data_IF_134372140083
#
_entry.id   IF_134372140083
#
_cell.length_a   1.000
_cell.length_b   1.000
_cell.length_c   1.000
_cell.angle_alpha   90.00
_cell.angle_beta   90.00
_cell.angle_gamma   90.00
#
_symmetry.space_group_name_H-M   'P 1'
#
loop_
_entity.id
_entity.type
_entity.pdbx_description
1 polymer ?
#
# COMPACT_ATOMS: atom_id res chain seq x y z
N UNK A 1 9.59 -22.89 -1.35
CA UNK A 1 8.99 -23.22 -2.31
C UNK A 1 7.94 -24.46 -2.18
N UNK A 2 7.30 -24.81 -2.99
CA UNK A 2 6.49 -26.28 -2.71
C UNK A 2 7.50 -26.88 -3.57
N UNK A 3 7.35 -28.72 -3.41
CA UNK A 3 7.53 -29.72 -4.32
C UNK A 3 6.16 -30.10 -4.54
N UNK A 4 5.72 -29.57 -5.65
CA UNK A 4 4.12 -30.26 -5.91
C UNK A 4 4.56 -31.97 -6.39
N UNK A 5 5.57 -32.07 -6.79
CA UNK A 5 5.48 -33.75 -7.25
C UNK A 5 5.96 -34.67 -6.28
N UNK A 6 6.23 -33.97 -4.99
CA UNK A 6 6.55 -35.01 -3.89
C UNK A 6 5.26 -35.80 -3.41
N UNK A 7 5.34 -37.25 -2.84
CA UNK A 7 4.48 -38.01 -2.19
C UNK A 7 3.74 -37.27 -0.64
N UNK A 8 4.74 -36.60 -0.05
CA UNK A 8 4.27 -35.93 1.07
C UNK A 8 3.70 -34.29 0.82
N UNK A 9 1.90 -34.94 1.12
CA UNK A 9 1.28 -33.55 1.04
C UNK A 9 1.54 -32.32 1.54
N UNK A 10 2.59 -32.13 2.43
CA UNK A 10 3.13 -31.11 3.44
C UNK A 10 4.53 -30.72 2.55
N UNK A 11 5.17 -31.64 1.70
CA UNK A 11 5.83 -31.12 0.39
C UNK A 11 5.40 -30.32 -0.11
N UNK A 12 4.51 -30.56 -0.65
CA UNK A 12 3.39 -29.56 -1.98
C UNK A 12 3.15 -28.54 -1.62
N UNK A 13 2.53 -28.37 -0.46
CA UNK A 13 2.23 -27.01 0.36
C UNK A 13 3.15 -26.12 -0.27
N UNK A 14 2.69 -24.32 -0.20
CA UNK A 14 3.93 -23.39 -0.25
C UNK A 14 3.06 -22.35 0.79
N UNK A 15 4.56 -21.89 1.26
CA UNK A 15 4.33 -20.70 2.37
C UNK A 15 4.30 -19.05 1.43
N UNK A 16 4.57 -19.45 0.53
CA UNK A 16 4.23 -18.31 -0.51
C UNK A 16 2.70 -17.96 -0.73
N UNK A 17 2.23 -16.62 -0.74
CA UNK A 17 1.02 -16.30 -1.37
C UNK A 17 0.51 -16.22 -2.65
N UNK A 18 -0.74 -16.63 -2.89
CA UNK A 18 -0.99 -16.72 -4.15
C UNK A 18 -1.62 -15.38 -5.07
N UNK A 19 -1.73 -14.80 -3.64
CA UNK A 19 -2.78 -13.23 -4.33
C UNK A 19 -2.76 -12.45 -3.17
N UNK A 20 -3.35 -11.45 -3.19
CA UNK A 20 -3.59 -10.37 -2.26
C UNK A 20 -4.32 -9.46 -2.77
N UNK A 21 -4.99 -8.72 -1.58
CA UNK A 21 -6.35 -8.12 -1.65
C UNK A 21 -6.40 -6.65 -0.62
N UNK A 22 -5.99 -5.73 -1.44
CA UNK A 22 -5.86 -4.55 -0.60
C UNK A 22 -6.76 -3.62 -0.44
N UNK A 23 -7.85 -3.71 0.32
CA UNK A 23 -8.81 -2.29 0.30
C UNK A 23 -8.19 -1.32 1.31
N UNK A 24 -9.14 0.06 0.75
CA UNK A 24 -8.92 1.03 1.44
C UNK A 24 -7.74 1.08 2.53
N UNK A 25 -6.33 0.39 2.40
CA UNK A 25 -5.53 0.63 3.22
C UNK A 25 -4.22 1.55 2.90
N UNK A 26 -3.33 1.69 4.13
CA UNK A 26 -2.59 2.40 3.47
C UNK A 26 -1.15 2.10 3.02
N UNK A 27 -0.68 2.29 2.05
CA UNK A 27 0.49 1.85 1.12
C UNK A 27 1.78 1.84 1.51
N UNK A 28 2.59 2.56 2.94
CA UNK A 28 3.59 2.84 3.52
C UNK A 28 3.23 3.02 4.44
N UNK A 29 3.99 2.86 5.84
CA UNK A 29 4.18 3.70 7.57
C UNK A 29 5.39 4.84 7.25
N UNK A 30 6.47 4.61 6.48
CA UNK A 30 7.19 6.23 6.44
C UNK A 30 6.54 7.64 6.14
N UNK A 31 6.67 7.87 6.75
CA UNK A 31 5.92 9.38 7.16
C UNK A 31 6.33 10.38 5.54
N UNK A 32 7.79 10.11 5.38
CA UNK A 32 7.95 10.96 4.47
C UNK A 32 7.72 10.34 2.62
N UNK A 33 7.42 8.98 2.61
CA UNK A 33 6.49 8.76 1.88
C UNK A 33 5.33 9.45 1.56
N UNK A 34 4.58 9.03 2.74
CA UNK A 34 3.32 10.15 2.75
C UNK A 34 3.17 11.31 2.38
N UNK A 35 3.82 11.78 2.73
CA UNK A 35 4.29 13.21 2.36
C UNK A 35 4.53 13.31 0.69
N UNK A 36 5.48 12.29 0.24
CA UNK A 36 5.66 12.16 -1.20
C UNK A 36 4.52 11.81 -2.20
N UNK A 37 4.08 11.49 -1.37
CA UNK A 37 2.41 10.58 -2.16
C UNK A 37 1.22 11.99 -1.86
N UNK A 38 1.56 12.62 -1.25
CA UNK A 38 0.04 13.73 -1.53
C UNK A 38 0.54 15.04 -1.73
N UNK A 39 2.04 15.35 -2.07
CA UNK A 39 2.38 16.68 -2.55
C UNK A 39 2.05 16.80 -4.27
N UNK A 40 1.83 16.06 -4.87
CA UNK A 40 1.79 16.39 -5.77
C UNK A 40 0.82 16.66 -6.41
N UNK A 41 -0.33 16.57 -5.00
CA UNK A 41 -2.23 17.03 -5.03
C UNK A 41 -2.36 18.52 -4.42
N UNK A 42 -1.20 18.56 -4.13
CA UNK A 42 -0.96 20.16 -3.29
C UNK A 42 -1.35 20.25 -1.62
N UNK A 43 -1.09 18.79 -1.63
CA UNK A 43 -1.77 18.45 0.12
C UNK A 43 -0.48 18.18 0.75
N UNK A 44 -0.30 19.04 2.02
CA UNK A 44 0.91 18.72 3.18
C UNK A 44 0.17 17.66 3.65
N UNK A 45 0.74 16.56 3.97
CA UNK A 45 0.36 15.43 4.74
C UNK A 45 0.87 15.76 6.40
N UNK A 46 1.29 16.51 6.74
CA UNK A 46 2.26 16.80 7.85
C UNK A 46 0.91 17.62 8.46
N UNK A 47 0.53 18.33 7.96
CA UNK A 47 -0.47 19.63 8.29
C UNK A 47 -2.00 19.02 8.02
N UNK A 48 -2.17 17.89 7.91
CA UNK A 48 -3.59 17.12 8.52
C UNK A 48 -3.52 16.90 9.93
N UNK A 49 -4.99 17.61 10.57
CA UNK A 49 -5.73 17.36 11.90
C UNK A 49 -4.83 15.62 12.10
N UNK A 50 -4.20 15.69 12.65
CA UNK A 50 -4.12 14.24 13.75
C UNK A 50 -2.83 14.28 13.30
N UNK A 51 -2.20 14.02 12.27
CA UNK A 51 -1.26 12.84 11.57
C UNK A 51 -0.14 13.83 12.47
N UNK A 52 0.64 14.71 12.63
CA UNK A 52 1.56 15.15 13.21
C UNK A 52 1.81 14.59 14.45
N UNK A 53 0.42 14.43 15.22
CA UNK A 53 0.54 14.46 17.03
C UNK A 53 0.61 12.75 16.62
N UNK A 54 0.09 12.32 16.11
CA UNK A 54 0.10 10.67 15.62
C UNK A 54 1.64 10.30 15.38
N UNK A 55 2.54 10.60 14.51
CA UNK A 55 3.80 9.96 14.39
C UNK A 55 4.70 10.45 15.30
N UNK A 56 3.93 11.63 16.37
CA UNK A 56 5.46 11.99 16.89
C UNK A 56 5.02 10.57 18.24
N UNK A 57 3.79 10.41 18.30
CA UNK A 57 3.47 9.21 19.44
C UNK A 57 4.14 7.84 18.85
N UNK A 58 3.67 7.39 17.43
CA UNK A 58 3.80 6.33 17.18
C UNK A 58 5.50 6.12 16.91
N UNK A 59 6.30 7.00 16.54
CA UNK A 59 7.78 7.00 16.66
C UNK A 59 8.74 7.03 18.14
N UNK A 60 7.73 7.43 18.67
CA UNK A 60 8.80 8.40 20.00
C UNK A 60 9.21 9.74 19.32
N UNK A 61 8.87 10.42 18.91
CA UNK A 61 9.87 11.69 18.85
C UNK A 61 9.33 13.00 19.44
N UNK A 62 10.23 13.74 19.92
CA UNK A 62 10.15 15.24 20.56
C UNK A 62 9.72 16.23 19.49
N UNK A 63 10.18 16.07 17.87
CA UNK A 63 9.99 16.64 16.74
C UNK A 63 10.02 15.78 15.46
N UNK A 64 9.03 16.65 14.55
CA UNK A 64 9.04 16.03 13.39
C UNK A 64 10.15 15.79 12.45
N UNK A 65 10.97 17.00 12.56
CA UNK A 65 12.35 17.28 12.66
C UNK A 65 13.69 15.95 12.88
N UNK A 66 13.16 15.04 13.29
CA UNK A 66 13.97 13.66 13.89
C UNK A 66 13.36 12.58 12.68
N UNK A 67 12.60 12.76 11.97
CA UNK A 67 12.20 11.86 10.46
C UNK A 67 13.27 12.26 9.79
N UNK A 68 14.13 13.18 9.64
CA UNK A 68 14.94 13.53 8.76
C UNK A 68 16.65 14.03 9.36
N UNK A 69 16.29 13.96 10.55
CA UNK A 69 18.00 14.07 11.64
C UNK A 69 18.30 13.25 12.04
N UNK A 70 17.29 12.31 12.87
CA UNK A 70 17.82 11.09 13.64
C UNK A 70 18.25 9.52 12.83
N UNK A 71 19.13 9.21 13.01
CA UNK A 71 20.02 8.03 12.09
C UNK A 71 19.09 7.15 12.52
N UNK A 72 18.44 6.39 13.81
CA UNK A 72 17.51 5.64 13.80
C UNK A 72 16.22 5.59 13.29
N UNK A 73 15.71 6.44 13.37
CA UNK A 73 14.62 7.38 13.12
C UNK A 73 14.28 6.78 11.58
N UNK A 74 15.09 7.33 10.48
CA UNK A 74 15.46 7.46 8.94
C UNK A 74 15.49 5.76 9.13
N UNK A 75 16.59 5.01 9.74
CA UNK A 75 16.62 3.60 9.69
C UNK A 75 15.02 2.81 9.27
N UNK A 76 14.27 3.31 10.68
CA UNK A 76 13.11 2.64 10.80
C UNK A 76 12.25 3.15 10.47
N UNK A 77 11.95 4.23 9.17
CA UNK A 77 11.44 4.47 8.78
C UNK A 77 11.59 3.96 6.80
N UNK A 78 12.16 3.59 6.66
CA UNK A 78 13.39 2.85 5.41
C UNK A 78 12.78 1.63 5.69
N UNK A 79 12.51 1.02 6.97
CA UNK A 79 12.18 -0.79 7.13
C UNK A 79 9.93 -0.30 7.07
N UNK A 80 9.68 0.54 6.88
CA UNK A 80 8.55 0.71 7.29
C UNK A 80 8.17 1.42 5.38
N UNK A 81 8.47 1.00 4.47
CA UNK A 81 8.46 1.91 3.31
C UNK A 81 8.03 0.29 2.45
N UNK A 82 7.00 0.06 2.50
CA UNK A 82 5.82 -0.98 2.14
C UNK A 82 6.08 -1.02 0.97
N UNK A 83 6.08 -0.02 0.07
CA UNK A 83 5.98 0.35 -1.38
C UNK A 83 7.39 0.27 -2.01
N UNK A 84 8.80 0.12 -1.20
CA UNK A 84 10.12 -0.35 -1.43
C UNK A 84 10.04 -1.58 -1.54
N UNK A 85 9.31 -2.65 -0.69
CA UNK A 85 9.25 -3.97 -0.81
C UNK A 85 8.79 -4.65 -1.96
N UNK A 86 8.30 -4.00 -2.83
CA UNK A 86 7.21 -4.12 -3.73
C UNK A 86 8.70 -4.64 -4.90
N UNK A 87 8.29 -6.01 -5.42
CA UNK A 87 8.88 -6.87 -6.45
C UNK A 87 8.61 -7.28 -7.89
N UNK A 88 9.23 -7.57 -9.03
CA UNK A 88 8.77 -8.46 -9.43
C UNK A 88 8.05 -9.85 -9.30
N UNK A 89 8.49 -10.44 -8.32
CA UNK A 89 8.19 -12.04 -8.42
C UNK A 89 7.25 -11.62 -7.00
N UNK A 90 6.84 -10.91 -6.55
CA UNK A 90 4.91 -10.54 -5.69
C UNK A 90 4.49 -11.26 -6.84
N UNK A 91 3.42 -12.23 -5.96
CA UNK A 91 2.13 -12.59 -6.69
C UNK A 91 0.79 -11.13 -7.11
N UNK A 92 0.15 -11.15 -8.18
CA UNK A 92 -0.84 -10.76 -8.64
C UNK A 92 -1.68 -10.25 -7.69
N UNK A 93 -1.72 -8.92 -7.03
CA UNK A 93 -2.59 -8.24 -6.18
C UNK A 93 -4.09 -7.31 -6.85
N UNK A 94 -5.28 -7.35 -6.12
CA UNK A 94 -5.98 -6.83 -6.39
C UNK A 94 -5.89 -5.31 -5.36
N UNK A 95 -6.34 -4.46 -5.75
CA UNK A 95 -6.35 -2.88 -4.92
C UNK A 95 -7.28 -2.41 -5.35
N UNK A 96 -8.15 -2.17 -4.11
CA UNK A 96 -9.65 -0.66 -4.62
C UNK A 96 -9.30 0.31 -3.25
N UNK A 97 -9.90 1.11 -3.85
CA UNK A 97 -10.42 2.46 -2.89
C UNK A 97 -11.51 3.02 -3.28
N UNK A 98 -12.60 3.36 -2.48
CA UNK A 98 -13.63 3.45 -2.98
C UNK A 98 -14.27 5.10 -2.20
N UNK A 99 -13.09 5.62 -1.38
CA UNK A 99 -13.39 6.73 -0.62
C UNK A 99 -13.29 8.26 -1.39
N UNK A 100 -13.82 9.22 -1.21
CA UNK A 100 -13.51 10.41 -1.81
C UNK A 100 -12.06 11.14 -2.68
N UNK A 101 -11.53 11.45 -3.56
CA UNK A 101 -10.72 12.20 -3.79
C UNK A 101 -10.73 14.09 -3.40
N UNK A 102 -10.84 13.81 -2.25
CA UNK A 102 -11.04 15.23 -1.60
C UNK A 102 -10.09 15.50 -0.71
N UNK A 103 -9.46 16.68 -0.50
CA UNK A 103 -8.36 16.75 0.99
C UNK A 103 -9.07 16.35 2.20
N UNK A 104 -8.08 15.42 2.38
CA UNK A 104 -8.49 15.22 3.97
C UNK A 104 -8.23 16.10 5.11
N UNK A 105 -9.69 16.22 5.95
CA UNK A 105 -9.65 16.87 6.95
C UNK A 105 -9.54 16.42 8.41
N UNK A 106 -9.01 14.87 8.45
CA UNK A 106 -8.71 14.12 9.81
C UNK A 106 -7.37 13.07 9.42
N UNK A 107 -6.44 12.83 9.75
CA UNK A 107 -6.01 11.98 10.15
C UNK A 107 -6.31 10.05 8.96
N UNK A 108 -8.10 9.77 9.71
CA UNK A 108 -8.59 8.90 9.27
C UNK A 108 -8.29 8.73 7.49
N UNK A 109 -9.01 9.70 7.40
CA UNK A 109 -9.06 10.51 5.67
C UNK A 109 -7.83 9.99 4.85
N UNK A 110 -6.80 10.66 5.56
CA UNK A 110 -5.49 10.82 5.21
C UNK A 110 -5.05 9.01 4.74
N UNK A 111 -4.84 8.45 5.98
CA UNK A 111 -4.25 7.12 5.67
C UNK A 111 -5.36 6.07 5.02
N UNK A 112 -6.44 6.20 4.55
CA UNK A 112 -7.73 5.72 3.54
C UNK A 112 -7.70 6.40 2.38
N UNK A 113 -7.18 7.59 2.19
CA UNK A 113 -7.38 8.39 1.31
C UNK A 113 -7.07 7.48 -0.27
N UNK A 114 -7.78 7.79 -1.87
CA UNK A 114 -7.17 7.15 -2.95
C UNK A 114 -6.29 7.16 -3.26
N UNK A 115 -5.36 8.02 -3.18
CA UNK A 115 -3.97 8.09 -3.41
C UNK A 115 -2.83 7.28 -3.05
N UNK A 116 -3.66 6.74 -1.95
CA UNK A 116 -2.60 5.31 -1.14
C UNK A 116 -2.95 4.32 -2.01
N UNK A 117 -3.79 3.96 -2.54
CA UNK A 117 -3.84 2.86 -4.05
C UNK A 117 -3.66 3.45 -5.07
N UNK A 118 -3.86 4.47 -5.19
CA UNK A 118 -3.12 5.06 -6.78
C UNK A 118 -1.53 5.03 -6.70
N UNK A 119 -0.88 5.07 -5.31
CA UNK A 119 0.44 5.08 -5.32
C UNK A 119 1.06 3.57 -5.28
N UNK A 120 0.26 2.40 -4.82
CA UNK A 120 0.64 0.67 -5.29
C UNK A 120 0.09 1.01 -6.61
N UNK A 121 -0.52 1.02 -7.57
CA UNK A 121 -1.01 1.16 -9.24
C UNK A 121 0.33 1.56 -9.71
N UNK A 122 0.65 2.81 -9.25
CA UNK A 122 1.86 3.55 -10.05
C UNK A 122 3.36 2.59 -9.77
N UNK A 123 2.93 2.25 -8.66
CA UNK A 123 4.53 1.06 -8.56
C UNK A 123 4.41 0.55 -9.08
N UNK A 124 3.38 -0.50 -8.95
CA UNK A 124 3.46 -1.95 -9.91
C UNK A 124 3.05 -1.67 -11.51
N UNK A 125 2.80 -0.90 -11.56
CA UNK A 125 3.17 -0.68 -13.38
C UNK A 125 4.29 -0.32 -13.39
N UNK A 126 4.91 0.69 -12.94
CA UNK A 126 6.35 1.17 -13.14
C UNK A 126 7.62 0.08 -13.07
N UNK A 127 6.96 -0.87 -12.33
CA UNK A 127 7.98 -2.61 -11.95
C UNK A 127 7.44 -3.62 -12.62
N UNK A 128 6.37 -3.15 -13.46
CA UNK A 128 5.99 -4.71 -14.08
C UNK A 128 4.88 -5.74 -13.27
N UNK A 129 5.03 -5.23 -12.20
CA UNK A 129 3.87 -6.18 -11.19
C UNK A 129 2.40 -6.39 -12.15
N UNK A 130 2.33 -7.57 -12.11
CA UNK A 130 0.61 -7.58 -12.47
C UNK A 130 0.07 -7.36 -11.04
N UNK A 131 -1.50 -6.59 -11.45
CA UNK A 131 -2.15 -5.79 -10.34
C UNK A 131 -3.57 -5.41 -11.00
N UNK A 132 -4.77 -5.61 -10.28
CA UNK A 132 -5.95 -5.01 -10.86
C UNK A 132 -6.36 -3.52 -10.29
N UNK A 133 -6.55 -2.82 -10.08
CA UNK A 133 -6.65 -1.52 -9.64
C UNK A 133 -8.18 -1.14 -9.58
N UNK A 134 -9.10 -0.24 -9.17
CA UNK A 134 -9.84 0.01 -9.14
C UNK A 134 -10.33 0.79 -7.94
N UNK A 135 -10.37 2.52 -8.41
CA UNK A 135 -10.20 4.25 -7.57
C UNK A 135 -11.30 4.73 -8.28
N UNK A 136 -12.33 4.44 -8.43
CA UNK A 136 -13.66 5.42 -8.67
C UNK A 136 -13.40 6.65 -8.74
N UNK A 137 -12.76 7.71 -8.04
CA UNK A 137 -12.91 8.77 -7.48
C UNK A 137 -12.11 9.47 -8.06
N UNK A 138 -11.05 8.44 -9.11
CA UNK A 138 -9.78 9.37 -9.92
C UNK A 138 -10.18 8.47 -11.26
N UNK A 139 -11.64 8.05 -11.53
CA UNK A 139 -11.31 7.38 -12.57
C UNK A 139 -10.98 6.18 -13.19
N UNK A 140 -10.12 5.04 -12.02
CA UNK A 140 -10.01 4.38 -12.27
C UNK A 140 -10.44 3.50 -12.36
N UNK A 141 -10.80 2.43 -13.40
CA UNK A 141 -11.72 0.70 -13.15
C UNK A 141 -10.97 -0.23 -13.45
N UNK A 142 -11.15 -1.48 -12.75
CA UNK A 142 -11.06 -2.55 -13.00
C UNK A 142 -11.32 -3.45 -14.21
N UNK A 143 -10.49 -3.65 -15.22
CA UNK A 143 -10.85 -4.38 -16.56
C UNK A 143 -12.39 -5.05 -16.08
N UNK A 144 -13.66 -4.93 -16.78
CA UNK A 144 -14.17 -6.00 -16.99
C UNK A 144 -15.13 -5.50 -15.39
N UNK A 145 -14.95 -4.31 -14.92
CA UNK A 145 -15.30 -3.98 -13.82
C UNK A 145 -15.10 -5.66 -12.72
N UNK A 146 -13.58 -5.91 -12.73
CA UNK A 146 -13.58 -7.72 -11.89
C UNK A 146 -13.71 -6.65 -10.53
N UNK A 147 -13.81 -7.52 -9.58
CA UNK A 147 -14.27 -7.48 -8.18
C UNK A 147 -13.18 -8.19 -7.52
N UNK A 148 -12.94 -7.55 -6.33
CA UNK A 148 -11.58 -8.34 -5.33
C UNK A 148 -12.63 -10.11 -5.78
N UNK A 149 -14.07 -10.44 -5.61
CA UNK A 149 -13.91 -11.27 -5.44
C UNK A 149 -13.91 -12.34 -5.91
N UNK A 150 -13.77 -11.59 -7.98
CA UNK A 150 -14.21 -12.47 -8.40
C UNK A 150 -12.74 -12.56 -9.05
N UNK A 151 -11.56 -11.87 -8.95
CA UNK A 151 -10.15 -11.71 -8.58
C UNK A 151 -9.32 -13.13 -7.87
N UNK A 152 -10.21 -13.10 -6.66
CA UNK A 152 -9.45 -14.09 -5.30
C UNK A 152 -10.00 -15.60 -6.06
N UNK A 153 -11.26 -15.81 -6.44
CA UNK A 153 -11.72 -16.91 -6.93
C UNK A 153 -10.84 -17.52 -8.30
N UNK A 154 -10.57 -16.09 -9.52
CA UNK A 154 -9.57 -16.51 -10.40
C UNK A 154 -8.38 -16.94 -10.17
N UNK A 155 -7.59 -16.64 -8.68
CA UNK A 155 -6.25 -16.82 -8.54
C UNK A 155 -6.36 -17.86 -7.90
N UNK A 156 -7.64 -18.36 -6.97
CA UNK A 156 -6.98 -19.77 -6.26
C UNK A 156 -7.52 -20.80 -6.81
N UNK A 157 -8.71 -20.82 -8.26
CA UNK A 157 -8.79 -21.60 -9.13
C UNK A 157 -7.76 -22.14 -10.38
N UNK A 158 -6.63 -21.29 -10.07
CA UNK A 158 -5.32 -21.54 -11.63
C UNK A 158 -4.47 -22.43 -10.69
#
# INVERSE_FOLDING_TARGET
MADVTNADPILRESTRLTAAGHLTSQCSYDPVQMQNIFAPAGIDFFAIPGVATSLLSDFGLDSLNQLYTDPKVIAQRHELDMLGWMSTDDPEFYVSNGNPNTTPTMRSEAIHHPLQAKALDDKATAIGLAHVTNIPSMNIYAVNNETISQFMIRKLSQ
#
